data_IF_793808267483
#
_entry.id   IF_793808267483
#
_cell.length_a   1.000
_cell.length_b   1.000
_cell.length_c   1.000
_cell.angle_alpha   90.00
_cell.angle_beta   90.00
_cell.angle_gamma   90.00
#
_symmetry.space_group_name_H-M   'P 1'
#
loop_
_entity.id
_entity.type
_entity.pdbx_description
1 polymer ?
#
# COMPACT_ATOMS: atom_id res chain seq x y z
N UNK A 1 17.39 -19.47 10.46
CA UNK A 1 16.74 -18.67 10.03
C UNK A 1 17.28 -17.33 11.01
N UNK A 2 17.77 -16.52 9.91
CA UNK A 2 18.82 -15.57 10.62
C UNK A 2 18.40 -14.39 11.50
N UNK A 3 19.35 -14.47 12.22
CA UNK A 3 18.97 -13.67 13.95
C UNK A 3 18.95 -11.88 13.48
N UNK A 4 19.70 -11.59 12.08
CA UNK A 4 19.87 -10.46 11.72
C UNK A 4 18.79 -9.99 10.95
N UNK A 5 17.65 -10.63 10.44
CA UNK A 5 16.52 -10.19 9.99
C UNK A 5 15.74 -9.66 10.89
N UNK A 6 15.68 -10.45 12.37
CA UNK A 6 14.79 -10.25 13.32
C UNK A 6 15.01 -8.77 13.80
N UNK A 7 16.55 -8.60 13.69
CA UNK A 7 16.77 -7.21 14.70
C UNK A 7 16.20 -5.86 13.68
N UNK A 8 16.70 -6.45 12.63
CA UNK A 8 16.40 -5.15 11.18
C UNK A 8 14.90 -4.55 11.10
N UNK A 9 14.17 -6.15 11.57
CA UNK A 9 12.43 -5.52 11.58
C UNK A 9 12.06 -5.00 12.77
N UNK A 10 12.36 -5.23 14.11
CA UNK A 10 12.44 -4.98 14.94
C UNK A 10 12.93 -3.05 15.65
N UNK A 11 14.03 -2.58 14.65
CA UNK A 11 14.19 -1.63 14.56
C UNK A 11 14.07 -0.62 13.37
N UNK A 12 12.77 -1.13 13.02
CA UNK A 12 12.11 -0.57 11.95
C UNK A 12 12.41 0.09 10.80
N UNK A 13 14.34 -0.36 10.53
CA UNK A 13 15.44 0.50 9.77
C UNK A 13 15.11 -0.03 7.85
N UNK A 14 14.13 -0.92 7.94
CA UNK A 14 13.63 -1.55 6.52
C UNK A 14 12.54 -0.58 5.83
N UNK A 15 11.83 0.18 6.92
CA UNK A 15 11.11 1.46 6.39
C UNK A 15 11.36 2.97 6.02
N UNK A 16 12.92 2.82 6.64
CA UNK A 16 13.67 4.36 7.24
C UNK A 16 13.82 4.82 5.86
N UNK A 17 13.09 4.16 4.31
CA UNK A 17 13.68 5.11 3.43
C UNK A 17 12.40 5.65 2.41
N UNK A 18 11.06 4.95 3.17
CA UNK A 18 9.97 5.01 2.16
C UNK A 18 9.34 6.62 2.43
N UNK A 19 9.31 7.27 0.97
CA UNK A 19 8.90 8.24 1.01
C UNK A 19 7.23 8.08 0.28
N UNK A 20 6.39 8.96 1.29
CA UNK A 20 5.24 9.45 0.26
C UNK A 20 5.16 9.14 -1.30
N UNK A 21 4.48 7.88 -1.84
CA UNK A 21 4.57 8.00 -3.75
C UNK A 21 4.09 8.95 -4.11
N UNK A 22 3.22 9.60 -3.76
CA UNK A 22 2.59 10.78 -4.64
C UNK A 22 3.70 11.65 -4.97
N UNK A 23 3.78 12.13 -5.93
CA UNK A 23 4.95 12.91 -6.39
C UNK A 23 5.26 14.21 -5.88
N UNK A 24 6.17 14.50 -5.89
CA UNK A 24 6.79 15.70 -4.97
C UNK A 24 6.41 15.81 -3.37
N UNK A 25 5.89 14.56 -3.15
CA UNK A 25 5.11 14.86 -1.30
C UNK A 25 6.92 14.14 -0.92
N UNK A 26 7.58 14.80 -0.03
CA UNK A 26 8.90 14.79 1.22
C UNK A 26 8.39 13.77 2.20
N UNK A 27 6.80 13.88 2.13
CA UNK A 27 6.36 13.00 3.80
C UNK A 27 6.72 12.15 3.76
N UNK A 28 6.86 10.99 5.35
CA UNK A 28 7.28 10.03 5.38
C UNK A 28 5.53 9.32 5.26
N UNK A 29 5.10 8.46 4.76
CA UNK A 29 4.32 7.34 4.48
C UNK A 29 3.74 6.27 6.18
N UNK A 30 2.44 7.14 6.36
CA UNK A 30 1.75 6.20 7.49
C UNK A 30 1.09 5.62 7.43
N UNK A 31 0.92 4.94 5.82
CA UNK A 31 -0.46 4.16 5.93
C UNK A 31 0.64 2.67 4.53
N UNK A 32 0.67 1.40 4.17
CA UNK A 32 1.00 0.82 2.93
C UNK A 32 -0.31 0.66 2.57
N UNK A 33 -1.04 0.65 1.24
CA UNK A 33 -1.75 0.39 0.65
C UNK A 33 -1.31 -0.88 -0.60
N UNK A 34 -2.20 -1.78 -0.26
CA UNK A 34 -1.75 -2.62 -1.75
C UNK A 34 -2.72 -3.64 -1.99
N UNK A 35 -3.02 -2.88 -3.23
CA UNK A 35 -3.97 -2.95 -4.50
C UNK A 35 -3.82 -4.34 -5.28
N UNK A 36 -5.03 -5.35 -5.08
CA UNK A 36 -4.83 -6.19 -5.85
C UNK A 36 -6.31 -6.52 -6.87
N UNK A 37 -6.03 -7.49 -7.38
CA UNK A 37 -7.21 -7.69 -8.77
C UNK A 37 -8.00 -9.06 -7.95
N UNK A 38 -9.11 -9.66 -8.39
CA UNK A 38 -10.18 -10.46 -7.64
C UNK A 38 -10.51 -11.27 -8.95
N UNK A 39 -10.21 -12.63 -9.55
CA UNK A 39 -10.71 -12.88 -10.40
C UNK A 39 -12.58 -13.47 -9.64
N UNK A 40 -13.25 -13.02 -10.02
CA UNK A 40 -14.50 -13.42 -9.59
C UNK A 40 -15.00 -14.54 -10.30
N UNK A 41 -14.89 -15.45 -11.18
CA UNK A 41 -15.03 -16.88 -11.24
C UNK A 41 -14.33 -17.83 -10.83
N UNK A 42 -12.19 -17.40 -10.55
CA UNK A 42 -11.73 -18.09 -9.96
C UNK A 42 -11.53 -18.23 -8.58
N UNK A 43 -11.72 -17.18 -8.00
CA UNK A 43 -11.62 -16.39 -6.92
C UNK A 43 -10.11 -16.00 -6.46
N UNK A 44 -9.19 -16.21 -7.34
CA UNK A 44 -7.81 -15.66 -7.64
C UNK A 44 -7.90 -14.26 -7.35
N UNK A 45 -6.50 -14.14 -6.17
CA UNK A 45 -6.11 -13.19 -5.98
C UNK A 45 -4.76 -12.58 -6.73
N UNK A 46 -4.71 -11.36 -7.53
CA UNK A 46 -2.98 -11.08 -8.01
C UNK A 46 -2.92 -9.71 -7.55
N UNK A 47 -2.15 -9.39 -6.81
CA UNK A 47 -1.42 -8.32 -6.47
C UNK A 47 -0.62 -7.54 -7.60
N UNK A 48 -1.63 -5.96 -7.54
CA UNK A 48 -1.06 -5.16 -8.92
C UNK A 48 -0.09 -4.45 -8.51
N UNK A 49 -0.02 -3.75 -7.24
CA UNK A 49 0.60 -2.23 -7.14
C UNK A 49 0.57 -2.01 -5.02
N UNK A 50 1.93 -1.96 -4.61
CA UNK A 50 1.62 -1.56 -3.00
C UNK A 50 2.03 0.22 -3.19
N UNK A 51 0.98 1.18 -2.51
CA UNK A 51 1.69 2.82 -2.13
C UNK A 51 1.71 2.55 -0.91
N UNK A 52 2.82 3.67 -0.76
CA UNK A 52 2.87 4.09 0.95
C UNK A 52 2.67 5.36 0.55
N UNK A 53 1.20 5.91 1.31
CA UNK A 53 0.97 7.66 1.71
C UNK A 53 0.86 7.68 2.59
N UNK A 54 1.09 9.35 3.05
CA UNK A 54 0.95 9.77 4.18
C UNK A 54 -0.38 10.28 4.61
N UNK A 55 -0.75 10.37 5.37
CA UNK A 55 -1.87 10.48 5.92
C UNK A 55 -2.73 11.93 4.76
N UNK A 56 -2.41 12.48 4.69
CA UNK A 56 -3.14 13.41 3.43
C UNK A 56 -3.42 12.82 2.50
N UNK A 57 -2.32 12.40 1.53
CA UNK A 57 -2.77 11.83 0.29
C UNK A 57 -3.20 10.34 0.07
N UNK A 58 -3.76 9.98 1.40
CA UNK A 58 -4.24 8.23 1.80
C UNK A 58 -5.53 9.11 1.65
N UNK A 59 -6.30 10.20 2.11
CA UNK A 59 -7.30 10.52 2.33
C UNK A 59 -7.62 11.26 0.94
N UNK A 60 -6.79 12.15 0.30
CA UNK A 60 -7.15 12.45 -1.04
C UNK A 60 -6.94 11.28 -2.48
N UNK A 61 -6.19 11.24 -2.29
CA UNK A 61 -5.72 10.29 -3.49
C UNK A 61 -5.68 8.63 -3.77
N UNK A 62 -6.16 7.84 -2.43
CA UNK A 62 -6.33 6.54 -2.52
C UNK A 62 -7.42 6.12 -3.43
N UNK A 63 -8.80 7.18 -2.81
CA UNK A 63 -10.41 7.37 -3.57
C UNK A 63 -9.97 7.33 -5.24
N UNK A 64 -9.81 8.54 -5.66
CA UNK A 64 -9.70 8.36 -7.28
C UNK A 64 -8.75 7.04 -8.08
N UNK A 65 -7.52 6.74 -7.18
CA UNK A 65 -6.38 5.67 -7.94
C UNK A 65 -7.45 4.47 -8.27
N UNK A 66 -8.27 4.28 -6.95
CA UNK A 66 -9.17 3.39 -6.77
C UNK A 66 -9.76 3.04 -8.42
N UNK A 67 -10.70 4.54 -8.31
CA UNK A 67 -11.68 4.37 -9.11
C UNK A 67 -11.55 4.34 -10.52
N UNK A 68 -9.77 4.75 -10.62
CA UNK A 68 -9.68 4.66 -12.00
C UNK A 68 -9.09 3.59 -12.52
N UNK A 69 -8.70 2.81 -11.81
CA UNK A 69 -8.70 0.62 -11.44
C UNK A 69 -9.63 0.16 -11.73
N UNK A 70 -10.75 0.55 -10.79
CA UNK A 70 -12.31 -0.49 -11.30
C UNK A 70 -12.95 -0.01 -12.46
N UNK A 71 -12.73 1.60 -13.46
CA UNK A 71 -13.32 1.90 -14.23
C UNK A 71 -12.47 1.24 -15.60
N UNK A 72 -11.13 1.03 -15.69
CA UNK A 72 -10.45 -0.08 -16.28
C UNK A 72 -10.66 -1.39 -16.38
N UNK A 73 -11.06 -1.83 -14.90
CA UNK A 73 -11.09 -3.21 -14.69
C UNK A 73 -12.31 -3.86 -15.96
N UNK A 74 -12.43 -5.22 -16.23
CA UNK A 74 -13.12 -5.81 -16.79
C UNK A 74 -14.54 -6.86 -15.82
N UNK A 75 -15.65 -6.87 -16.37
CA UNK A 75 -16.52 -7.37 -15.17
C UNK A 75 -16.26 -8.27 -14.64
N UNK A 76 -15.09 -9.64 -14.80
CA UNK A 76 -15.01 -10.53 -14.44
C UNK A 76 -13.65 -10.41 -13.37
N UNK A 77 -13.07 -9.21 -13.08
CA UNK A 77 -11.69 -8.74 -12.17
C UNK A 77 -12.96 -7.60 -11.22
N UNK A 78 -12.23 -7.81 -9.83
CA UNK A 78 -13.09 -7.57 -8.97
C UNK A 78 -11.55 -6.16 -8.36
N UNK A 79 -11.81 -4.98 -8.30
CA UNK A 79 -10.17 -4.10 -7.73
C UNK A 79 -10.32 -4.52 -5.98
N UNK A 80 -9.70 -4.37 -5.62
CA UNK A 80 -9.83 -4.82 -4.24
C UNK A 80 -8.26 -3.79 -3.85
N UNK A 81 -8.56 -3.47 -2.20
CA UNK A 81 -6.88 -2.88 -1.28
C UNK A 81 -7.30 -3.53 -0.27
N UNK A 82 -6.14 -3.53 0.40
CA UNK A 82 -5.99 -3.86 1.68
C UNK A 82 -4.81 -2.60 2.55
N UNK A 83 -5.15 -2.15 3.48
CA UNK A 83 -4.46 -0.72 4.15
C UNK A 83 -3.83 -1.34 5.47
N UNK A 84 -2.47 -1.12 5.68
CA UNK A 84 -1.72 -1.67 6.90
C UNK A 84 -1.64 0.26 7.73
N UNK A 85 -1.41 0.53 8.82
CA UNK A 85 -1.06 1.36 9.30
C UNK A 85 0.53 0.84 9.16
N UNK A 86 1.28 2.01 9.08
CA UNK A 86 3.17 2.02 8.92
C UNK A 86 3.33 3.13 9.91
N UNK A 87 3.06 3.93 10.12
CA UNK A 87 3.21 5.29 10.70
C UNK A 87 4.44 5.06 12.34
N UNK A 88 5.41 5.27 12.20
CA UNK A 88 5.89 5.64 13.73
C UNK A 88 4.90 6.01 14.77
N UNK A 89 4.63 4.96 15.95
CA UNK A 89 4.71 5.84 17.17
C UNK A 89 5.74 6.28 17.59
N UNK A 90 5.38 7.97 17.45
CA UNK A 90 6.65 8.59 18.65
C UNK A 90 5.97 8.36 20.04
N UNK A 91 6.98 7.91 21.03
CA UNK A 91 6.75 8.08 21.89
C UNK A 91 7.38 9.58 22.51
#
# INVERSE_FOLDING_TARGET
MDKSWSILKNLELVKMHKLCNFNGCGKLPTREINIFEENMITGRRKGLVSLYLCSEHYKTELGPIVKTLRDASTKEIKIGKSVKDIGCITF
#
